data_IF_318498500528
#
_entry.id   IF_318498500528
#
_cell.length_a   1.000
_cell.length_b   1.000
_cell.length_c   1.000
_cell.angle_alpha   90.00
_cell.angle_beta   90.00
_cell.angle_gamma   90.00
#
_symmetry.space_group_name_H-M   'P 1'
#
loop_
_entity.id
_entity.type
_entity.pdbx_description
1 polymer ?
#
# COMPACT_ATOMS: atom_id res chain seq x y z
N UNK A 1 -30.42 31.36 5.61
CA UNK A 1 -29.37 30.71 4.92
C UNK A 1 -28.64 29.79 6.69
N UNK A 2 -29.26 28.75 6.80
CA UNK A 2 -28.57 28.16 7.84
C UNK A 2 -26.86 27.67 7.57
N UNK A 3 -26.41 28.07 7.84
CA UNK A 3 -25.30 27.86 7.58
C UNK A 3 -24.44 25.97 8.56
N UNK A 4 -24.41 25.25 8.04
CA UNK A 4 -24.03 23.69 8.07
C UNK A 4 -22.70 23.99 9.01
N UNK A 5 -22.38 24.99 10.12
CA UNK A 5 -20.98 25.04 10.63
C UNK A 5 -20.55 24.04 11.31
N UNK A 6 -21.29 23.10 11.60
CA UNK A 6 -20.84 21.70 12.64
C UNK A 6 -21.02 20.35 12.12
N UNK A 7 -20.73 20.43 10.69
CA UNK A 7 -20.41 19.19 10.05
C UNK A 7 -19.28 18.63 10.67
N UNK A 8 -18.61 17.62 11.08
CA UNK A 8 -17.54 17.37 11.54
C UNK A 8 -16.67 17.30 10.12
N UNK A 9 -15.57 17.81 10.30
CA UNK A 9 -14.68 17.16 8.66
C UNK A 9 -14.33 15.95 8.80
N UNK A 10 -14.97 15.09 7.77
CA UNK A 10 -14.11 14.08 7.68
C UNK A 10 -12.52 13.99 7.57
N UNK A 11 -11.66 12.72 7.96
CA UNK A 11 -10.66 12.43 8.20
C UNK A 11 -10.18 11.93 6.63
N UNK A 12 -9.05 12.51 5.76
CA UNK A 12 -8.71 12.14 4.74
C UNK A 12 -7.50 10.82 4.80
N UNK A 13 -7.72 10.13 3.66
CA UNK A 13 -6.73 9.37 3.35
C UNK A 13 -5.87 9.55 2.86
N UNK A 14 -4.35 9.47 2.32
CA UNK A 14 -3.78 9.54 1.95
C UNK A 14 -2.06 9.02 1.70
N UNK A 15 -1.00 9.63 1.13
CA UNK A 15 0.26 9.02 1.05
C UNK A 15 1.28 10.09 1.98
N UNK A 16 2.47 9.67 2.80
CA UNK A 16 3.48 9.99 3.34
C UNK A 16 4.74 9.63 2.33
N UNK A 17 5.19 10.26 1.83
CA UNK A 17 6.65 10.35 1.17
C UNK A 17 7.52 10.36 2.30
N UNK A 18 8.67 9.26 2.68
CA UNK A 18 9.36 9.51 4.35
C UNK A 18 10.41 8.86 3.68
N UNK A 19 11.78 9.71 4.29
CA UNK A 19 13.03 9.94 3.59
C UNK A 19 13.55 8.13 4.90
N UNK A 20 14.07 7.29 3.66
CA UNK A 20 14.11 5.80 4.60
C UNK A 20 14.98 5.79 5.64
N UNK A 21 15.91 6.67 5.61
CA UNK A 21 17.02 6.64 6.52
C UNK A 21 16.66 7.29 8.06
N UNK A 22 16.33 8.46 7.89
CA UNK A 22 15.64 9.43 8.55
C UNK A 22 14.18 9.20 9.17
N UNK A 23 13.60 8.85 8.46
CA UNK A 23 12.06 8.30 9.02
C UNK A 23 11.57 9.48 9.31
N UNK A 24 11.85 10.89 8.33
CA UNK A 24 11.28 12.32 8.07
C UNK A 24 10.26 12.51 7.13
N UNK A 25 9.16 12.56 7.45
CA UNK A 25 8.31 12.92 6.51
C UNK A 25 8.94 14.25 5.12
N UNK A 26 8.66 13.59 4.40
CA UNK A 26 9.58 14.44 3.51
C UNK A 26 8.32 15.09 2.43
N UNK A 27 7.35 14.62 2.12
CA UNK A 27 5.69 15.05 1.87
C UNK A 27 4.47 14.65 2.05
N UNK A 28 3.35 15.21 1.98
CA UNK A 28 2.75 14.63 2.45
C UNK A 28 1.36 15.02 1.52
N UNK A 29 0.59 13.49 0.84
CA UNK A 29 -0.08 13.74 -0.49
C UNK A 29 -1.63 13.53 0.52
N UNK A 30 -2.31 14.52 0.75
CA UNK A 30 -3.94 14.15 0.79
C UNK A 30 -4.83 14.08 -0.31
N UNK A 31 -5.65 12.72 -0.38
CA UNK A 31 -6.65 12.29 -1.15
C UNK A 31 -7.70 13.81 -1.36
N UNK A 32 -8.14 14.27 -2.74
CA UNK A 32 -9.29 15.54 -2.37
C UNK A 32 -10.22 15.07 -2.15
N UNK A 33 -10.73 13.39 -2.53
CA UNK A 33 -12.21 12.56 -1.75
C UNK A 33 -11.59 11.35 -1.24
N UNK A 34 -12.29 10.64 0.12
CA UNK A 34 -11.83 9.53 0.05
C UNK A 34 -12.41 8.68 -0.51
N UNK A 35 -11.53 7.34 -1.40
CA UNK A 35 -12.22 6.71 -2.17
C UNK A 35 -13.49 5.80 -1.26
N UNK A 36 -14.31 5.58 -2.03
CA UNK A 36 -15.82 4.59 -1.53
C UNK A 36 -15.68 3.13 -1.71
N UNK A 37 -14.41 2.72 -2.09
CA UNK A 37 -13.55 1.42 -2.00
C UNK A 37 -12.42 1.10 -1.74
N UNK A 38 -12.12 0.03 -0.74
CA UNK A 38 -10.89 -0.23 -0.89
C UNK A 38 -10.82 -1.66 -0.89
N UNK A 39 -10.42 -2.48 -2.19
CA UNK A 39 -9.75 -3.62 -2.22
C UNK A 39 -8.71 -3.92 -1.84
N UNK A 40 -8.41 -5.87 -1.10
CA UNK A 40 -7.33 -5.85 -0.42
C UNK A 40 -7.35 -7.78 -0.87
N UNK A 41 -6.37 -7.62 -1.18
CA UNK A 41 -6.13 -9.49 -1.50
C UNK A 41 -4.68 -9.66 -0.35
N UNK A 42 -4.90 -10.58 0.41
CA UNK A 42 -4.20 -10.89 1.59
C UNK A 42 -4.08 -12.41 1.10
N UNK A 43 -2.54 -12.73 0.73
CA UNK A 43 -1.98 -14.28 0.62
C UNK A 43 -0.87 -14.66 1.72
N UNK A 44 -1.26 -16.10 2.41
CA UNK A 44 -0.51 -16.16 3.25
C UNK A 44 1.04 -17.31 2.52
N UNK A 45 1.78 -17.01 3.44
CA UNK A 45 3.23 -17.74 2.54
C UNK A 45 3.27 -18.91 3.02
N UNK A 46 2.98 -19.57 2.62
CA UNK A 46 3.33 -21.16 3.41
C UNK A 46 4.08 -22.06 3.50
N UNK A 47 4.14 -22.89 3.87
CA UNK A 47 5.86 -23.40 3.49
C UNK A 47 6.22 -24.33 2.63
N UNK A 48 5.18 -25.16 1.89
CA UNK A 48 5.25 -25.72 1.18
C UNK A 48 5.07 -25.70 -0.51
N UNK A 49 4.57 -24.05 -0.41
CA UNK A 49 4.16 -23.65 -1.90
C UNK A 49 5.19 -23.47 -3.01
N UNK A 50 6.62 -23.66 -2.37
CA UNK A 50 7.63 -22.98 -3.24
C UNK A 50 8.57 -24.40 -3.48
N UNK A 51 7.98 -24.79 -4.92
CA UNK A 51 9.05 -25.91 -5.11
C UNK A 51 9.80 -25.31 -6.11
N UNK A 52 10.98 -24.98 -4.83
CA UNK A 52 12.08 -24.73 -5.03
C UNK A 52 12.63 -25.68 -6.25
N UNK A 53 12.76 -25.80 -7.55
CA UNK A 53 13.37 -26.55 -8.07
C UNK A 53 15.18 -26.61 -8.08
N UNK A 54 15.92 -26.56 -6.64
CA UNK A 54 17.21 -26.79 -6.54
C UNK A 54 17.94 -28.02 -5.58
N UNK A 55 18.02 -28.94 -6.28
CA UNK A 55 18.58 -30.22 -5.58
C UNK A 55 17.75 -31.36 -5.41
N UNK A 56 18.08 -32.53 -5.86
CA UNK A 56 17.65 -33.86 -5.95
C UNK A 56 17.35 -33.69 -3.73
N UNK A 57 16.27 -34.34 -3.35
CA UNK A 57 16.01 -34.61 -2.47
C UNK A 57 14.72 -35.56 -2.10
N UNK A 58 14.59 -36.98 -2.31
CA UNK A 58 13.13 -38.02 -2.43
C UNK A 58 13.19 -38.08 -0.92
N UNK A 59 12.16 -37.12 -0.38
CA UNK A 59 11.34 -36.99 0.96
C UNK A 59 9.76 -36.45 1.27
N UNK A 60 9.02 -37.45 1.65
CA UNK A 60 8.27 -36.91 1.29
C UNK A 60 7.57 -35.88 2.57
N UNK A 61 7.06 -35.00 1.54
CA UNK A 61 6.49 -33.47 2.07
C UNK A 61 5.72 -33.84 3.47
N UNK A 62 6.24 -33.16 4.37
CA UNK A 62 5.92 -33.60 5.71
C UNK A 62 4.26 -33.25 5.74
N UNK A 63 3.15 -33.84 6.41
CA UNK A 63 2.01 -33.52 6.32
C UNK A 63 1.48 -32.56 6.85
N UNK A 64 2.35 -32.00 8.14
CA UNK A 64 2.67 -30.91 8.77
C UNK A 64 3.26 -29.64 8.58
N UNK A 65 3.36 -29.22 6.99
CA UNK A 65 3.87 -28.18 6.61
C UNK A 65 2.49 -27.73 5.89
N UNK A 66 1.34 -28.00 6.05
CA UNK A 66 0.21 -27.11 5.85
C UNK A 66 -0.43 -26.10 6.04
N UNK A 67 0.34 -25.65 7.66
CA UNK A 67 -0.18 -24.62 8.37
C UNK A 67 1.10 -23.67 9.16
N UNK A 68 2.16 -24.07 8.29
CA UNK A 68 3.75 -23.70 8.41
C UNK A 68 3.77 -22.25 7.67
N UNK A 69 3.99 -21.20 8.28
CA UNK A 69 4.10 -19.81 7.79
C UNK A 69 5.07 -19.78 7.32
N UNK A 70 6.03 -18.86 6.26
CA UNK A 70 7.11 -18.62 5.95
C UNK A 70 7.86 -17.13 6.69
N UNK A 71 6.59 -16.47 6.43
CA UNK A 71 6.36 -14.91 6.86
C UNK A 71 5.50 -14.14 6.57
N UNK A 72 5.06 -13.15 7.03
CA UNK A 72 3.80 -12.20 7.03
C UNK A 72 2.98 -12.56 5.69
N UNK A 73 1.85 -12.26 5.76
CA UNK A 73 1.13 -12.67 4.44
C UNK A 73 1.36 -10.96 3.72
N UNK A 74 1.22 -11.65 2.24
CA UNK A 74 1.63 -11.07 1.07
C UNK A 74 0.38 -9.65 1.39
N UNK A 75 0.26 -8.76 1.02
CA UNK A 75 -0.98 -8.11 1.05
C UNK A 75 -0.75 -6.69 -0.28
N UNK A 76 -1.61 -6.63 -1.22
CA UNK A 76 -2.17 -5.57 -2.13
C UNK A 76 -3.23 -5.47 -1.72
N UNK A 77 -3.39 -3.44 -2.04
CA UNK A 77 -4.62 -3.08 -2.12
C UNK A 77 -4.62 -2.31 -3.19
N UNK A 78 -5.94 -1.88 -3.84
CA UNK A 78 -6.27 -1.31 -4.83
C UNK A 78 -7.54 -0.47 -4.21
N UNK A 79 -7.92 1.42 -5.02
CA UNK A 79 -8.94 1.73 -4.87
C UNK A 79 -8.62 3.00 -5.95
N UNK A 80 -10.15 3.26 -6.29
CA UNK A 80 -10.10 4.27 -7.30
C UNK A 80 -10.31 5.92 -6.42
N UNK A 81 -9.49 6.99 -6.33
CA UNK A 81 -9.04 8.23 -6.23
C UNK A 81 -9.91 9.55 -7.24
N UNK A 82 -10.56 10.06 -7.07
CA UNK A 82 -10.59 11.55 -7.81
C UNK A 82 -10.39 12.74 -7.51
N UNK A 83 -9.40 13.28 -8.60
CA UNK A 83 -9.27 14.62 -8.04
C UNK A 83 -9.99 15.54 -9.17
N UNK A 84 -10.67 17.10 -8.38
CA UNK A 84 -11.34 18.04 -9.34
C UNK A 84 -11.04 19.43 -9.27
N UNK A 85 -10.64 20.46 -9.80
CA UNK A 85 -10.23 21.77 -9.82
C UNK A 85 -11.54 22.33 -9.65
N UNK A 86 -12.98 21.86 -10.00
CA UNK A 86 -14.36 22.28 -10.25
C UNK A 86 -14.77 22.55 -8.34
N UNK A 87 -14.52 21.74 -7.71
CA UNK A 87 -14.76 21.55 -6.35
C UNK A 87 -13.52 23.05 -5.65
N UNK A 88 -12.67 23.79 -6.02
CA UNK A 88 -11.47 24.75 -5.52
C UNK A 88 -12.02 25.88 -5.97
N UNK A 89 -12.97 26.03 -7.04
CA UNK A 89 -12.96 27.60 -7.87
C UNK A 89 -12.58 28.64 -7.40
N UNK A 90 -12.38 28.87 -5.81
CA UNK A 90 -11.90 29.95 -5.68
C UNK A 90 -10.53 29.96 -5.15
N UNK A 91 -10.01 28.98 -5.54
CA UNK A 91 -8.47 28.73 -5.91
C UNK A 91 -7.79 28.68 -7.53
N UNK A 92 -7.37 30.20 -7.60
CA UNK A 92 -6.49 29.88 -9.16
C UNK A 92 -5.62 28.66 -9.51
N UNK A 93 -6.44 28.04 -10.62
CA UNK A 93 -5.86 26.88 -11.24
C UNK A 93 -5.30 26.75 -12.70
N UNK A 94 -3.84 27.59 -12.63
CA UNK A 94 -3.98 28.24 -14.01
C UNK A 94 -3.28 26.63 -14.85
N UNK A 95 -2.55 25.72 -14.21
CA UNK A 95 -2.13 24.39 -14.76
C UNK A 95 -3.80 23.32 -14.18
N UNK A 96 -4.56 23.65 -14.22
CA UNK A 96 -5.80 22.68 -13.61
C UNK A 96 -5.53 21.93 -12.16
N UNK A 97 -5.52 20.26 -12.77
CA UNK A 97 -4.81 19.75 -11.59
C UNK A 97 -3.35 18.69 -12.22
N UNK A 98 -2.61 19.18 -13.09
CA UNK A 98 -1.63 19.00 -13.96
C UNK A 98 -0.51 18.41 -12.80
N UNK A 99 -0.27 19.77 -12.02
CA UNK A 99 0.58 19.72 -10.41
C UNK A 99 0.28 18.45 -9.61
N UNK A 100 -0.65 18.31 -9.13
CA UNK A 100 -1.42 16.87 -8.10
C UNK A 100 -0.99 15.93 -8.91
N UNK A 101 -1.30 15.67 -10.46
CA UNK A 101 -0.96 14.29 -10.86
C UNK A 101 0.39 14.18 -11.07
N UNK A 102 1.11 15.34 -11.20
CA UNK A 102 2.66 14.74 -11.38
C UNK A 102 3.40 14.93 -10.51
N UNK A 103 3.05 15.18 -8.80
CA UNK A 103 3.11 15.14 -7.65
C UNK A 103 3.05 13.04 -7.36
N UNK A 104 1.81 12.87 -8.05
CA UNK A 104 1.67 11.08 -7.55
C UNK A 104 2.66 10.04 -8.90
N UNK A 105 2.78 10.79 -9.67
CA UNK A 105 3.85 10.22 -10.84
C UNK A 105 5.38 10.21 -10.91
N UNK A 106 5.64 11.22 -9.76
CA UNK A 106 6.91 11.72 -9.36
C UNK A 106 7.36 10.28 -8.10
N UNK A 107 5.83 9.59 -7.18
CA UNK A 107 6.06 8.52 -6.56
C UNK A 107 7.22 6.99 -7.09
N UNK A 108 6.63 7.00 -8.38
CA UNK A 108 6.81 5.81 -9.46
C UNK A 108 7.91 5.97 -10.26
N UNK A 109 8.57 6.98 -10.33
CA UNK A 109 9.49 7.53 -11.23
C UNK A 109 11.01 8.48 -10.61
N UNK A 110 11.79 7.66 -11.01
CA UNK A 110 13.42 8.22 -10.45
C UNK A 110 13.32 10.03 -10.97
N UNK A 111 13.69 10.82 -10.16
CA UNK A 111 14.21 12.03 -10.64
C UNK A 111 15.33 11.90 -11.93
N UNK A 112 15.06 13.44 -12.92
CA UNK A 112 16.15 13.96 -13.49
C UNK A 112 17.75 13.43 -12.97
N UNK A 113 17.93 14.33 -11.54
CA UNK A 113 19.09 13.62 -10.77
C UNK A 113 19.48 13.04 -10.21
N UNK A 114 18.70 11.47 -10.07
CA UNK A 114 19.37 10.00 -10.24
C UNK A 114 19.62 9.39 -11.19
N UNK A 115 18.24 9.84 -12.36
CA UNK A 115 18.94 8.95 -13.52
C UNK A 115 20.10 9.88 -14.41
N UNK A 116 20.79 11.41 -14.34
CA UNK A 116 22.33 11.79 -14.31
C UNK A 116 23.28 11.02 -13.71
N UNK A 117 23.42 10.80 -12.78
CA UNK A 117 23.98 10.46 -11.51
C UNK A 117 24.56 9.18 -12.08
N UNK A 118 22.92 7.99 -12.44
CA UNK A 118 23.22 6.65 -12.77
C UNK A 118 24.32 6.45 -13.92
N UNK A 119 24.04 7.68 -15.05
CA UNK A 119 24.57 7.78 -16.12
C UNK A 119 25.65 8.17 -16.26
N UNK A 120 26.95 9.46 -15.06
CA UNK A 120 27.70 9.31 -14.63
C UNK A 120 28.37 8.55 -14.59
N UNK A 121 28.12 7.59 -13.70
CA UNK A 121 28.61 5.74 -13.01
C UNK A 121 28.74 5.04 -13.92
N UNK A 122 27.49 5.37 -14.82
CA UNK A 122 27.92 4.01 -15.84
C UNK A 122 29.20 4.71 -17.13
N UNK A 123 29.05 5.76 -17.55
CA UNK A 123 29.95 6.03 -17.75
C UNK A 123 31.63 6.02 -17.95
N UNK A 124 31.76 5.71 -16.29
CA UNK A 124 32.98 5.89 -15.81
C UNK A 124 33.52 3.82 -15.09
N UNK A 125 32.51 3.60 -16.03
CA UNK A 125 33.00 2.24 -15.97
C UNK A 125 32.68 1.26 -14.98
N UNK A 126 32.03 1.98 -13.66
CA UNK A 126 31.66 0.79 -12.69
C UNK A 126 30.72 -0.21 -12.63
N UNK A 127 31.44 -1.15 -12.58
CA UNK A 127 31.67 -2.93 -12.66
C UNK A 127 29.83 -2.85 -11.48
N UNK A 128 29.53 -2.11 -10.56
CA UNK A 128 28.34 -2.11 -10.11
C UNK A 128 27.43 -0.96 -10.19
N UNK A 129 26.49 -0.66 -10.34
CA UNK A 129 25.66 0.12 -10.62
C UNK A 129 24.12 -0.32 -9.64
N UNK A 130 24.13 -0.01 -8.43
CA UNK A 130 23.22 -0.13 -7.23
C UNK A 130 21.90 0.55 -8.00
N UNK A 131 20.66 -0.53 -8.19
CA UNK A 131 19.26 -0.05 -8.14
C UNK A 131 19.26 1.65 -7.63
N UNK A 132 18.19 2.32 -8.15
CA UNK A 132 17.61 3.77 -7.89
C UNK A 132 16.57 3.09 -6.57
N UNK A 133 17.33 3.25 -5.13
CA UNK A 133 15.86 3.20 -4.22
C UNK A 133 15.01 4.62 -4.09
N UNK A 134 13.58 4.10 -4.22
CA UNK A 134 12.52 4.94 -4.11
C UNK A 134 12.56 4.97 -2.70
N UNK A 135 11.82 6.32 -2.71
CA UNK A 135 11.64 7.11 -1.41
C UNK A 135 10.58 5.98 -0.66
N UNK A 136 10.57 5.81 0.50
CA UNK A 136 9.89 5.25 1.23
C UNK A 136 8.24 5.49 1.14
N UNK A 137 7.33 5.11 0.83
CA UNK A 137 5.97 5.60 0.72
C UNK A 137 4.96 5.45 1.91
N UNK A 138 4.50 5.91 2.92
CA UNK A 138 3.41 5.08 3.69
C UNK A 138 1.77 5.38 3.35
N UNK A 139 1.16 4.44 3.22
CA UNK A 139 -0.06 4.77 3.09
C UNK A 139 -1.37 4.77 3.92
N UNK A 140 -1.85 5.98 4.74
CA UNK A 140 -2.74 6.07 5.48
C UNK A 140 -4.30 6.03 5.31
N UNK A 141 -5.01 5.28 5.77
CA UNK A 141 -6.55 5.29 5.71
C UNK A 141 -6.91 5.56 6.86
N UNK A 142 -7.21 6.54 7.35
CA UNK A 142 -7.21 7.14 8.66
C UNK A 142 -6.22 6.60 9.74
N UNK A 143 -6.50 7.10 11.09
CA UNK A 143 -5.75 6.98 12.40
C UNK A 143 -5.36 5.00 12.58
N UNK A 144 -6.18 4.07 11.90
CA UNK A 144 -6.12 3.10 12.75
C UNK A 144 -4.96 2.22 11.59
N UNK A 145 -5.11 2.72 10.28
CA UNK A 145 -4.27 1.68 9.43
C UNK A 145 -2.82 2.88 8.64
N UNK A 146 -2.26 3.10 9.03
CA UNK A 146 -0.86 3.18 8.72
C UNK A 146 -0.21 2.05 8.39
N UNK A 147 0.94 2.11 7.05
CA UNK A 147 1.35 1.43 6.44
C UNK A 147 2.18 1.54 5.52
N UNK A 148 3.47 1.38 5.85
CA UNK A 148 4.38 1.71 4.86
C UNK A 148 4.24 0.30 3.15
N UNK A 149 4.51 0.96 2.20
CA UNK A 149 3.67 0.54 0.32
C UNK A 149 4.78 0.75 -0.17
N UNK A 150 4.39 -0.01 -1.17
CA UNK A 150 5.27 0.24 -2.82
C UNK A 150 4.02 0.59 -3.39
N UNK A 151 3.96 1.67 -4.18
CA UNK A 151 3.05 1.36 -5.84
C UNK A 151 3.25 0.40 -6.45
N UNK A 152 2.60 0.10 -6.68
CA UNK A 152 2.86 -1.23 -8.30
C UNK A 152 1.80 -0.80 -9.44
N UNK A 153 1.07 -0.18 -9.05
CA UNK A 153 -0.05 0.51 -10.19
C UNK A 153 -0.30 1.53 -10.07
N UNK A 154 -0.03 2.58 -11.12
CA UNK A 154 -0.97 4.00 -11.37
C UNK A 154 -1.70 3.84 -12.50
N UNK A 155 -3.20 4.18 -12.82
CA UNK A 155 -3.55 4.70 -14.10
C UNK A 155 -4.43 5.91 -13.81
N UNK A 156 -4.12 6.71 -14.53
CA UNK A 156 -4.73 7.81 -14.47
C UNK A 156 -5.45 8.48 -15.99
N UNK A 157 -6.81 8.46 -15.44
CA UNK A 157 -7.80 8.90 -16.59
C UNK A 157 -8.03 10.57 -16.75
N UNK A 158 -7.72 11.34 -17.45
CA UNK A 158 -8.19 12.72 -17.88
C UNK A 158 -9.31 13.14 -18.30
N UNK A 159 -9.83 14.35 -17.55
CA UNK A 159 -11.68 14.34 -18.26
C UNK A 159 -11.60 15.67 -18.26
N UNK A 160 -12.33 16.26 -18.93
CA UNK A 160 -12.39 17.77 -18.55
C UNK A 160 -10.93 19.12 -19.10
N UNK A 161 -11.50 19.75 -19.76
CA UNK A 161 -9.69 20.71 -20.19
C UNK A 161 -10.25 21.99 -20.45
N UNK A 162 -9.58 22.75 -20.29
CA UNK A 162 -9.22 23.87 -20.27
C UNK A 162 -9.11 24.43 -21.57
N UNK A 163 -8.69 25.79 -21.94
CA UNK A 163 -8.74 26.31 -23.49
C UNK A 163 -6.79 25.43 -23.38
N UNK A 164 -6.03 25.10 -22.68
CA UNK A 164 -5.05 25.13 -22.81
C UNK A 164 -4.40 23.79 -22.89
N UNK A 165 -5.64 23.25 -23.00
CA UNK A 165 -5.37 21.42 -22.65
C UNK A 165 -5.12 20.93 -21.43
N UNK A 166 -5.08 21.97 -20.46
CA UNK A 166 -5.24 21.11 -18.85
C UNK A 166 -6.34 20.63 -18.41
N UNK A 167 -5.75 19.55 -17.70
CA UNK A 167 -6.57 18.60 -16.87
C UNK A 167 -7.79 19.66 -16.13
N UNK A 168 -9.17 19.59 -15.79
CA UNK A 168 -9.92 19.61 -14.85
C UNK A 168 -9.98 18.74 -13.70
N UNK A 169 -10.33 17.63 -14.14
CA UNK A 169 -10.58 16.36 -13.61
C UNK A 169 -9.79 15.04 -13.85
N UNK A 170 -9.65 14.31 -13.07
CA UNK A 170 -9.13 12.97 -13.37
C UNK A 170 -9.89 12.07 -12.24
N UNK A 171 -9.77 10.93 -12.75
CA UNK A 171 -10.14 9.39 -12.13
C UNK A 171 -8.68 8.18 -11.94
N UNK A 172 -8.17 8.16 -10.94
CA UNK A 172 -6.72 7.53 -10.53
C UNK A 172 -6.99 5.91 -9.79
N UNK A 173 -6.26 5.39 -10.96
CA UNK A 173 -6.28 3.92 -10.04
C UNK A 173 -5.13 3.54 -9.12
N UNK A 174 -4.95 3.63 -7.70
CA UNK A 174 -3.77 2.96 -7.57
C UNK A 174 -4.02 1.94 -6.85
N UNK A 175 -2.89 1.55 -6.99
CA UNK A 175 -2.68 -0.33 -6.45
C UNK A 175 -1.09 -0.29 -5.55
N UNK A 176 -0.99 -0.77 -4.81
CA UNK A 176 -0.07 -0.86 -4.32
C UNK A 176 0.25 -2.17 -3.23
N UNK A 177 1.82 -2.58 -2.94
CA UNK A 177 1.86 -3.70 -2.29
C UNK A 177 2.38 -3.01 -0.66
N UNK A 178 1.70 -3.91 0.29
CA UNK A 178 2.38 -3.43 1.70
C UNK A 178 3.60 -3.97 1.82
N UNK A 179 4.45 -3.02 1.96
CA UNK A 179 6.18 -3.74 2.63
C UNK A 179 6.03 -4.05 3.96
N UNK A 180 6.65 -5.43 4.15
CA UNK A 180 7.16 -6.48 5.33
C UNK A 180 8.25 -6.44 5.92
N UNK A 181 8.21 -6.85 6.94
CA UNK A 181 10.07 -7.32 7.39
C UNK A 181 10.82 -7.79 6.83
N UNK A 182 9.99 -8.57 5.29
CA UNK A 182 10.44 -9.84 4.32
C UNK A 182 11.29 -9.52 3.09
N UNK A 183 10.03 -8.05 3.34
CA UNK A 183 10.60 -6.92 1.75
C UNK A 183 11.64 -6.45 1.94
N UNK A 184 12.18 -5.78 3.16
CA UNK A 184 12.96 -4.93 3.12
C UNK A 184 14.03 -4.95 4.11
N UNK A 185 15.56 -4.72 3.61
CA UNK A 185 17.04 -4.91 4.46
C UNK A 185 16.59 -5.22 6.16
N UNK A 186 17.61 -5.89 6.72
CA UNK A 186 17.11 -5.52 8.17
C UNK A 186 18.12 -4.45 8.55
N UNK A 187 16.89 -3.78 9.54
CA UNK A 187 17.66 -2.81 10.42
C UNK A 187 16.95 -0.84 9.71
N UNK A 188 16.10 -1.63 8.23
CA UNK A 188 15.45 -0.27 7.49
C UNK A 188 13.81 -0.36 8.24
N UNK A 189 14.10 1.16 8.68
CA UNK A 189 12.56 1.62 9.07
C UNK A 189 11.18 1.40 9.10
N UNK A 190 11.52 1.27 7.55
CA UNK A 190 9.60 0.60 6.64
C UNK A 190 9.31 -0.74 7.80
N UNK A 191 10.36 -2.12 7.97
CA UNK A 191 10.11 -3.07 8.85
C UNK A 191 9.41 -2.76 10.04
N UNK A 192 9.81 -1.19 10.74
CA UNK A 192 9.53 -1.09 12.35
C UNK A 192 8.10 -0.45 11.76
N UNK A 193 8.15 0.41 10.95
CA UNK A 193 6.75 0.89 10.28
C UNK A 193 5.75 -0.35 10.37
N UNK A 194 6.05 -1.38 9.33
CA UNK A 194 5.11 -2.48 9.46
C UNK A 194 5.02 -3.30 10.77
N UNK A 195 5.62 -3.51 11.41
CA UNK A 195 5.36 -4.16 12.45
C UNK A 195 4.61 -3.21 13.57
N UNK A 196 4.70 -1.97 14.05
CA UNK A 196 3.61 -1.07 14.32
C UNK A 196 2.23 -1.22 13.76
N UNK A 197 2.11 -1.64 12.25
CA UNK A 197 0.83 -1.76 11.73
C UNK A 197 0.44 -3.07 11.92
N UNK A 198 1.47 -4.20 12.19
CA UNK A 198 0.85 -5.19 12.28
C UNK A 198 0.12 -5.77 14.44
N UNK A 199 1.02 -4.90 14.89
CA UNK A 199 0.10 -4.98 16.49
C UNK A 199 -0.64 -4.15 16.50
N UNK A 200 -1.05 -3.12 15.77
CA UNK A 200 -2.78 -2.87 15.38
C UNK A 200 -3.33 -3.40 15.32
N UNK A 201 -2.99 -4.32 14.26
CA UNK A 201 -4.35 -5.36 13.62
C UNK A 201 -4.58 -6.29 14.52
N UNK A 202 -3.51 -6.44 15.35
CA UNK A 202 -3.45 -7.32 16.47
C UNK A 202 -4.17 -7.47 17.23
N UNK A 203 -4.39 -5.85 17.99
CA UNK A 203 -5.09 -4.76 18.93
C UNK A 203 -6.88 -5.18 18.19
N UNK A 204 -6.93 -5.08 16.80
CA UNK A 204 -7.92 -4.62 16.52
C UNK A 204 -8.48 -5.98 16.45
N UNK A 205 -7.97 -7.40 15.91
CA UNK A 205 -8.28 -8.01 16.24
C UNK A 205 -8.98 -8.78 17.54
N UNK A 206 -8.29 -8.53 18.43
CA UNK A 206 -8.34 -8.67 20.46
C UNK A 206 -9.63 -8.11 20.88
N UNK A 207 -9.83 -7.10 19.72
CA UNK A 207 -11.24 -6.94 20.25
C UNK A 207 -12.93 -7.21 19.66
N UNK A 208 -12.38 -7.68 18.33
CA UNK A 208 -13.32 -8.13 17.82
C UNK A 208 -14.69 -9.53 18.89
N UNK A 209 -15.62 -9.30 18.43
CA UNK A 209 -16.44 -10.50 19.02
C UNK A 209 -16.56 -11.88 18.62
N UNK A 210 -16.20 -12.43 19.41
CA UNK A 210 -16.14 -14.07 18.92
C UNK A 210 -17.54 -14.78 18.76
N UNK A 211 -17.56 -15.83 17.70
CA UNK A 211 -18.51 -16.57 17.50
C UNK A 211 -18.54 -17.35 18.13
N UNK A 212 -20.21 -18.09 18.52
CA UNK A 212 -20.13 -19.53 19.00
C UNK A 212 -19.86 -20.46 18.04
N UNK A 213 -19.76 -22.29 18.44
CA UNK A 213 -19.90 -22.87 17.81
C UNK A 213 -21.09 -23.53 17.44
N UNK A 214 -22.20 -23.36 17.84
CA UNK A 214 -23.67 -23.39 17.66
C UNK A 214 -23.64 -22.15 16.40
N UNK A 215 -23.32 -21.16 16.09
CA UNK A 215 -23.77 -20.56 14.58
C UNK A 215 -23.11 -21.43 13.68
N UNK A 216 -22.24 -21.78 13.97
CA UNK A 216 -21.47 -22.80 12.76
C UNK A 216 -22.16 -24.22 12.43
N UNK A 217 -23.43 -24.19 13.51
CA UNK A 217 -23.76 -25.43 13.55
C UNK A 217 -23.53 -26.84 13.82
N UNK A 218 -22.38 -26.64 14.66
CA UNK A 218 -21.51 -27.95 15.55
C UNK A 218 -22.14 -27.84 17.01
N UNK A 219 -22.76 -28.84 16.97
CA UNK A 219 -23.48 -29.16 18.33
C UNK A 219 -22.58 -30.48 18.95
N UNK A 220 -22.55 -30.17 20.66
CA UNK A 220 -21.29 -30.74 20.69
C UNK A 220 -21.75 -32.25 20.93
N UNK A 221 -22.38 -33.18 19.83
CA UNK A 221 -22.30 -34.66 19.88
C UNK A 221 -21.26 -35.01 18.83
N UNK A 222 -20.91 -34.33 18.02
CA UNK A 222 -20.89 -34.77 16.54
C UNK A 222 -18.93 -34.56 16.58
N UNK A 223 -18.75 -33.96 17.36
CA UNK A 223 -16.94 -33.79 17.25
C UNK A 223 -16.44 -34.85 18.15
N UNK A 224 -16.89 -35.35 18.82
CA UNK A 224 -16.73 -36.98 19.81
C UNK A 224 -16.33 -38.16 18.78
N UNK A 225 -17.19 -38.50 17.82
CA UNK A 225 -17.34 -39.86 17.98
C UNK A 225 -16.71 -39.92 16.06
N UNK A 226 -15.82 -39.79 15.96
CA UNK A 226 -15.26 -39.93 14.10
C UNK A 226 -14.82 -41.67 14.57
N UNK A 227 -16.12 -42.43 13.78
CA UNK A 227 -16.32 -43.69 13.62
C UNK A 227 -17.10 -43.75 12.76
N UNK A 228 -16.69 -43.68 11.18
CA UNK A 228 -17.32 -43.96 10.22
C UNK A 228 -16.67 -45.25 9.37
#
# INVERSE_FOLDING_TARGET
MTRYADIPKPIRSGLVVVDPDHGTPQRVIVLQFNPDTLERSIAPQSAGDSGDAGGGGTGSGDRNEALRLKGPAQETWKFTAEIDATDQLEIAAPDGIHPQLAVLEMLVQPTTAQLRAATRLTQKGSIEISPIEMPLTLFTWGSKRVMPVRLTELSVNESAFDVNLNPIRASLGIGMKILTVSDLPAGHRGADLYMAHLAQKERLAAAARGGGLGALGLGGADLVTGRG
#
